data_IF_804159030026
#
_entry.id   IF_804159030026
#
_cell.length_a   1.000
_cell.length_b   1.000
_cell.length_c   1.000
_cell.angle_alpha   90.00
_cell.angle_beta   90.00
_cell.angle_gamma   90.00
#
_symmetry.space_group_name_H-M   'P 1'
#
loop_
_entity.id
_entity.type
_entity.pdbx_description
1 polymer ?
#
# COMPACT_ATOMS: atom_id res chain seq x y z
N UNK A 1 -16.06 5.80 -37.37
CA UNK A 1 -17.10 6.42 -36.17
C UNK A 1 -15.82 5.56 -34.73
N UNK A 2 -15.45 5.93 -34.21
CA UNK A 2 -14.80 5.19 -32.44
C UNK A 2 -15.93 5.31 -31.83
N UNK A 3 -16.40 3.93 -31.32
CA UNK A 3 -16.93 3.25 -30.32
C UNK A 3 -16.49 3.99 -29.07
N UNK A 4 -17.94 4.59 -28.43
CA UNK A 4 -17.49 5.27 -27.40
C UNK A 4 -17.42 4.21 -26.04
N UNK A 5 -16.63 4.26 -25.59
CA UNK A 5 -16.27 3.31 -24.29
C UNK A 5 -16.73 3.76 -23.32
N UNK A 6 -18.05 2.29 -23.02
CA UNK A 6 -18.88 2.65 -21.22
C UNK A 6 -17.49 2.40 -20.40
N UNK A 7 -17.52 4.03 -19.22
CA UNK A 7 -16.80 4.29 -17.78
C UNK A 7 -17.63 4.57 -17.00
N UNK A 8 -17.21 3.83 -15.54
CA UNK A 8 -18.25 3.37 -14.57
C UNK A 8 -16.60 4.33 -13.89
N UNK A 9 -17.81 5.66 -13.03
CA UNK A 9 -16.52 6.37 -11.82
C UNK A 9 -16.38 5.68 -10.47
N UNK A 10 -15.05 5.02 -9.95
CA UNK A 10 -15.01 4.32 -9.20
C UNK A 10 -15.01 5.08 -8.12
N UNK A 11 -15.44 3.88 -6.74
CA UNK A 11 -15.27 4.70 -4.98
C UNK A 11 -14.20 5.03 -4.90
N UNK A 12 -12.82 5.16 -5.70
CA UNK A 12 -11.62 5.71 -4.98
C UNK A 12 -11.08 4.12 -4.35
N UNK A 13 -11.74 3.00 -4.26
CA UNK A 13 -11.23 1.91 -3.55
C UNK A 13 -11.42 1.03 -4.50
N UNK A 14 -10.50 0.14 -5.40
CA UNK A 14 -10.50 -0.29 -6.12
C UNK A 14 -10.82 -2.02 -6.23
N UNK A 15 -10.36 -1.85 -4.90
CA UNK A 15 -11.00 -3.38 -4.01
C UNK A 15 -11.88 -3.60 -3.94
N UNK A 16 -12.85 -2.17 -2.97
CA UNK A 16 -13.89 -2.25 -2.96
C UNK A 16 -15.06 -2.31 -4.35
N UNK A 17 -14.63 -1.60 -5.44
CA UNK A 17 -15.23 -1.47 -6.50
C UNK A 17 -14.82 -3.12 -6.96
N UNK A 18 -14.60 -4.33 -7.20
CA UNK A 18 -14.03 -5.38 -7.39
C UNK A 18 -14.56 -6.25 -6.63
N UNK A 19 -15.56 -6.00 -5.84
CA UNK A 19 -16.00 -6.91 -4.59
C UNK A 19 -14.96 -8.02 -3.62
N UNK A 20 -13.35 -7.75 -3.73
CA UNK A 20 -13.18 -8.21 -3.35
C UNK A 20 -12.87 -8.30 -1.22
N UNK A 21 -12.91 -9.21 -0.53
CA UNK A 21 -13.34 -9.07 0.70
C UNK A 21 -11.67 -8.39 1.17
N UNK A 22 -12.15 -7.45 2.25
CA UNK A 22 -11.34 -6.70 3.27
C UNK A 22 -10.56 -5.88 2.37
N UNK A 23 -11.53 -4.81 1.59
CA UNK A 23 -10.99 -4.02 0.44
C UNK A 23 -10.58 -2.96 1.37
N UNK A 24 -10.73 -1.90 2.32
CA UNK A 24 -9.81 -1.21 3.28
C UNK A 24 -8.76 -1.59 3.69
N UNK A 25 -8.07 -2.77 4.19
CA UNK A 25 -7.45 -3.70 4.01
C UNK A 25 -6.22 -3.63 3.10
N UNK A 26 -6.82 -4.35 1.87
CA UNK A 26 -6.47 -4.21 0.89
C UNK A 26 -5.20 -2.63 0.03
N UNK A 27 -6.40 -1.71 0.76
CA UNK A 27 -6.25 -0.37 0.10
C UNK A 27 -4.92 0.26 0.44
N UNK A 28 -5.07 -0.24 2.09
CA UNK A 28 -4.05 0.47 3.32
C UNK A 28 -2.43 -0.47 2.91
N UNK A 29 -2.95 -1.88 2.70
CA UNK A 29 -1.34 -2.45 2.36
C UNK A 29 -0.88 -2.04 1.23
N UNK A 30 -1.26 -1.59 -0.08
CA UNK A 30 -1.39 -1.39 -1.31
C UNK A 30 -0.41 0.41 -1.49
N UNK A 31 -1.67 0.64 -0.79
CA UNK A 31 -0.33 2.44 -0.07
C UNK A 31 0.86 1.94 0.08
N UNK A 32 1.08 1.30 1.72
CA UNK A 32 2.61 1.06 2.27
C UNK A 32 3.34 0.89 1.48
N UNK A 33 2.94 -0.36 0.57
CA UNK A 33 3.64 -0.80 -0.53
C UNK A 33 4.17 -0.12 -1.53
N UNK A 34 3.27 0.71 -2.12
CA UNK A 34 3.77 1.70 -3.18
C UNK A 34 4.76 2.34 -2.70
N UNK A 35 4.56 3.04 -0.79
CA UNK A 35 5.93 3.58 -0.23
C UNK A 35 6.87 2.58 0.07
N UNK A 36 7.03 1.70 0.26
CA UNK A 36 8.16 1.19 0.22
C UNK A 36 8.88 0.96 -1.11
N UNK A 37 8.13 0.75 -1.95
CA UNK A 37 8.85 0.40 -3.62
C UNK A 37 9.30 1.95 -4.29
N UNK A 38 8.77 2.98 -3.45
CA UNK A 38 8.84 4.00 -3.94
C UNK A 38 10.86 4.48 -2.77
N UNK A 39 10.67 3.99 -1.87
CA UNK A 39 12.46 3.82 -1.44
C UNK A 39 13.38 3.53 -1.61
N UNK A 40 12.76 2.56 -2.09
CA UNK A 40 13.92 1.49 -2.65
C UNK A 40 14.20 1.48 -3.89
N UNK A 41 13.39 2.42 -4.95
CA UNK A 41 13.56 2.82 -6.11
C UNK A 41 14.45 4.02 -5.96
N UNK A 42 14.05 5.25 -5.10
CA UNK A 42 14.75 6.20 -4.99
C UNK A 42 16.63 5.84 -4.28
N UNK A 43 16.71 5.45 -3.54
CA UNK A 43 17.75 4.67 -2.98
C UNK A 43 18.34 4.01 -3.71
N UNK A 44 18.17 3.72 -5.12
CA UNK A 44 18.76 2.48 -6.18
C UNK A 44 19.00 1.65 -5.63
N UNK A 45 18.55 0.93 -4.75
CA UNK A 45 18.82 -0.42 -3.93
C UNK A 45 18.24 -1.57 -4.55
N UNK A 46 19.12 -2.28 -5.07
CA UNK A 46 18.43 -4.29 -5.68
C UNK A 46 17.87 -4.58 -4.58
N UNK A 47 17.57 -5.56 -5.14
CA UNK A 47 16.28 -6.56 -4.88
C UNK A 47 17.11 -7.20 -3.09
N UNK A 48 17.94 -7.80 -3.48
CA UNK A 48 19.11 -8.31 -2.57
C UNK A 48 19.63 -7.22 -1.01
N UNK A 49 19.69 -6.04 -1.80
CA UNK A 49 20.26 -4.94 -0.86
C UNK A 49 19.20 -4.67 0.07
N UNK A 50 18.07 -4.59 -0.31
CA UNK A 50 17.00 -4.54 0.38
C UNK A 50 16.44 -5.33 0.83
N UNK A 51 16.98 -6.88 0.58
CA UNK A 51 16.11 -7.79 1.55
C UNK A 51 17.03 -8.05 3.01
N UNK A 52 18.50 -7.83 2.75
CA UNK A 52 19.12 -7.50 4.01
C UNK A 52 18.76 -6.44 5.31
N UNK A 53 18.85 -5.46 4.55
CA UNK A 53 17.98 -3.52 5.37
C UNK A 53 16.58 -4.62 5.72
N UNK A 54 15.45 -5.13 5.19
CA UNK A 54 14.48 -5.35 5.08
C UNK A 54 14.05 -6.93 6.83
N UNK A 55 15.35 -7.55 6.46
CA UNK A 55 15.75 -8.88 7.41
C UNK A 55 14.60 -10.25 6.89
N UNK A 56 14.45 -10.02 5.70
CA UNK A 56 13.91 -10.92 4.71
C UNK A 56 14.55 -11.52 3.80
N UNK A 57 14.22 -12.63 3.14
CA UNK A 57 14.86 -13.33 2.09
C UNK A 57 14.34 -12.92 0.41
N UNK A 58 15.42 -12.87 -0.45
CA UNK A 58 14.95 -12.06 -1.81
C UNK A 58 13.53 -12.47 -2.56
N UNK A 59 12.79 -13.94 -2.40
CA UNK A 59 11.76 -14.15 -2.43
C UNK A 59 10.61 -12.95 -1.99
N UNK A 60 10.55 -12.81 -0.82
CA UNK A 60 9.89 -12.07 -0.19
C UNK A 60 9.87 -10.23 -0.93
N UNK A 61 11.00 -9.75 -0.47
CA UNK A 61 11.20 -8.77 -1.32
C UNK A 61 10.21 -8.52 -3.31
N UNK A 62 10.84 -9.73 -3.50
CA UNK A 62 10.17 -9.64 -5.07
C UNK A 62 8.72 -9.77 -5.22
N UNK A 63 8.05 -10.90 -3.92
CA UNK A 63 6.68 -10.55 -4.01
C UNK A 63 5.98 -9.29 -3.52
N UNK A 64 6.84 -9.00 -2.67
CA UNK A 64 6.24 -7.22 -2.15
C UNK A 64 6.30 -6.26 -3.30
N UNK A 65 7.55 -5.90 -4.36
CA UNK A 65 7.58 -5.10 -5.34
C UNK A 65 6.43 -5.70 -6.71
N UNK A 66 5.45 -7.33 -6.44
CA UNK A 66 4.81 -6.93 -7.36
C UNK A 66 3.98 -7.13 -6.69
N UNK A 67 3.64 -6.59 -5.65
CA UNK A 67 2.26 -6.07 -4.84
C UNK A 67 1.36 -7.72 -4.46
N UNK A 68 2.37 -8.78 -4.52
CA UNK A 68 1.31 -9.51 -3.91
C UNK A 68 1.26 -9.69 -2.61
N UNK A 69 0.45 -8.91 -1.44
CA UNK A 69 0.44 -8.81 -0.31
C UNK A 69 -0.24 -9.55 0.72
N UNK A 70 -0.86 -10.45 0.50
CA UNK A 70 -1.59 -11.57 1.02
C UNK A 70 -0.37 -11.96 2.38
N UNK A 71 0.73 -12.29 2.09
CA UNK A 71 1.75 -12.80 2.96
C UNK A 71 2.61 -11.46 4.33
N UNK A 72 1.97 -10.35 3.77
CA UNK A 72 2.19 -9.69 4.72
C UNK A 72 0.96 -8.72 5.49
N UNK A 73 1.19 -8.74 6.64
CA UNK A 73 0.56 -7.64 8.00
C UNK A 73 0.90 -6.06 7.42
N UNK A 74 -0.23 -5.45 7.85
CA UNK A 74 -0.27 -3.95 7.78
C UNK A 74 1.37 -3.14 8.32
N UNK A 75 0.91 -3.97 10.10
CA UNK A 75 2.04 -3.68 10.89
C UNK A 75 3.79 -4.08 10.09
N UNK A 76 4.00 -4.91 9.69
CA UNK A 76 5.35 -5.64 9.37
C UNK A 76 5.61 -4.26 7.81
N UNK A 77 4.91 -3.71 7.13
CA UNK A 77 4.53 -3.43 6.38
C UNK A 77 5.26 -1.78 6.53
N UNK A 78 4.35 -1.10 7.45
CA UNK A 78 4.84 -0.20 8.62
C UNK A 78 6.40 -0.45 8.83
N UNK A 79 6.57 -1.46 9.64
CA UNK A 79 8.35 -1.56 10.08
C UNK A 79 9.14 -1.78 8.57
N UNK A 80 8.99 -2.12 7.74
CA UNK A 80 10.02 -2.24 6.55
C UNK A 80 10.19 -0.39 6.19
N UNK A 81 8.87 0.49 6.34
CA UNK A 81 9.42 2.05 6.15
C UNK A 81 10.29 2.09 7.26
N UNK A 82 10.16 1.88 8.36
CA UNK A 82 11.23 2.54 9.61
C UNK A 82 12.30 2.06 9.17
N UNK A 83 12.67 0.42 8.78
CA UNK A 83 13.56 0.50 8.36
C UNK A 83 15.01 0.98 7.28
N UNK A 84 13.59 0.99 6.43
CA UNK A 84 13.87 2.14 5.35
C UNK A 84 14.29 3.58 5.38
N UNK A 85 14.45 3.89 6.91
CA UNK A 85 14.19 5.72 7.62
C UNK A 85 13.57 6.37 7.22
N UNK A 86 12.08 5.91 7.47
CA UNK A 86 10.29 6.60 7.11
C UNK A 86 10.06 6.37 8.53
N UNK A 87 9.49 7.83 8.84
CA UNK A 87 8.42 7.74 10.00
C UNK A 87 7.41 7.31 9.68
N UNK A 88 6.35 6.87 10.54
CA UNK A 88 4.66 6.34 10.20
C UNK A 88 4.56 7.14 11.42
N UNK A 89 3.42 7.94 11.13
CA UNK A 89 2.95 8.62 11.91
C UNK A 89 1.00 7.82 11.71
N UNK A 90 0.60 8.00 12.81
CA UNK A 90 -0.81 7.37 12.34
C UNK A 90 -1.58 8.21 12.72
N UNK A 91 -2.40 9.15 12.13
CA UNK A 91 -3.67 10.23 12.42
C UNK A 91 -4.75 10.08 12.73
N UNK A 92 -5.53 10.02 14.00
CA UNK A 92 -7.05 9.55 13.97
C UNK A 92 -7.46 10.34 14.31
N UNK A 93 -8.92 10.57 12.87
CA UNK A 93 -9.90 11.47 13.36
C UNK A 93 -11.03 10.76 13.39
N UNK A 94 -12.03 11.64 13.58
CA UNK A 94 -13.73 11.24 13.31
C UNK A 94 -13.93 11.09 12.00
N UNK A 95 -14.66 10.60 11.61
CA UNK A 95 -15.39 9.85 10.26
C UNK A 95 -16.01 11.00 9.66
N UNK A 96 -16.47 11.49 8.78
CA UNK A 96 -17.13 12.42 8.61
C UNK A 96 -18.81 12.14 8.67
N UNK A 97 -19.51 13.05 8.87
CA UNK A 97 -21.18 12.69 9.48
C UNK A 97 -22.02 11.86 8.35
N UNK A 98 -21.40 11.81 6.91
CA UNK A 98 -21.70 11.49 5.92
C UNK A 98 -21.78 9.85 6.01
N UNK A 99 -20.38 9.01 6.42
CA UNK A 99 -20.02 7.79 7.26
C UNK A 99 -20.03 7.44 8.17
N UNK A 100 -20.81 6.14 8.54
CA UNK A 100 -20.77 5.20 9.25
C UNK A 100 -19.58 4.83 9.84
N UNK A 101 -18.41 4.32 9.20
CA UNK A 101 -17.12 3.37 9.94
C UNK A 101 -16.28 4.35 9.31
N UNK A 102 -15.15 4.41 10.34
CA UNK A 102 -13.72 5.07 9.43
C UNK A 102 -13.15 4.10 8.66
N UNK A 103 -12.00 4.62 8.11
CA UNK A 103 -11.20 3.89 7.15
C UNK A 103 -9.89 4.08 7.34
N UNK A 104 -8.67 3.49 7.38
CA UNK A 104 -7.38 3.58 7.00
C UNK A 104 -7.15 3.95 5.87
N UNK A 105 -6.10 5.23 5.91
CA UNK A 105 -5.96 5.58 4.39
C UNK A 105 -4.34 5.87 4.66
N UNK A 106 -3.51 5.77 3.76
CA UNK A 106 -1.47 6.02 3.73
C UNK A 106 -2.01 7.41 2.76
N UNK A 107 -1.13 8.51 3.56
CA UNK A 107 -1.12 9.11 2.43
C UNK A 107 0.66 9.91 2.54
N UNK A 108 1.05 10.40 2.04
CA UNK A 108 2.77 10.93 1.57
C UNK A 108 2.58 12.04 2.14
N UNK A 109 3.05 12.33 2.64
CA UNK A 109 3.21 13.74 2.90
C UNK A 109 4.89 14.56 2.13
N UNK A 110 4.80 14.74 1.46
CA UNK A 110 5.81 15.10 0.41
C UNK A 110 7.35 15.65 0.80
#
# INVERSE_FOLDING_TARGET
>A
MARAIEVEEGSGNVFADLGLPNPEERLAKAGLAIRIAGVIRARRLTQASAARILKIDQPKISRLLRGQLSGFSTERLMQFLTLLGRDVEIIIKRAPRSRRQGHVRVIATA
#
